data_IF_127288241210
#
_entry.id   IF_127288241210
#
_cell.length_a   1.000
_cell.length_b   1.000
_cell.length_c   1.000
_cell.angle_alpha   90.00
_cell.angle_beta   90.00
_cell.angle_gamma   90.00
#
_symmetry.space_group_name_H-M   'P 1'
#
loop_
_entity.id
_entity.type
_entity.pdbx_description
1 polymer ?
#
# COMPACT_ATOMS: atom_id res chain seq x y z
N UNK A 1 7.33 -12.76 -10.76
CA UNK A 1 6.40 -13.35 -11.33
C UNK A 1 5.24 -13.64 -10.65
N UNK A 2 3.86 -13.17 -10.89
CA UNK A 2 2.62 -13.21 -10.20
C UNK A 2 2.05 -14.75 -10.45
N UNK A 3 2.03 -15.72 -9.50
CA UNK A 3 1.53 -16.88 -9.53
C UNK A 3 0.26 -17.04 -9.39
N UNK A 4 -0.31 -16.21 -9.10
CA UNK A 4 -2.23 -16.45 -8.79
C UNK A 4 -3.16 -15.30 -9.04
N UNK A 5 -4.38 -15.83 -9.07
CA UNK A 5 -5.33 -14.59 -9.72
C UNK A 5 -5.33 -13.40 -8.26
N UNK A 6 -4.84 -13.91 -7.29
CA UNK A 6 -4.59 -13.15 -5.57
C UNK A 6 -3.87 -12.16 -6.16
N UNK A 7 -2.87 -12.53 -6.21
CA UNK A 7 -1.36 -11.94 -6.18
C UNK A 7 -1.66 -10.68 -6.93
N UNK A 8 -2.27 -10.72 -8.04
CA UNK A 8 -2.55 -9.82 -9.49
C UNK A 8 -3.41 -9.36 -8.53
N UNK A 9 -4.76 -9.16 -7.82
CA UNK A 9 -5.98 -8.52 -7.21
C UNK A 9 -5.23 -7.54 -6.11
N UNK A 10 -4.33 -8.18 -5.40
CA UNK A 10 -3.65 -7.75 -4.09
C UNK A 10 -2.21 -6.88 -4.22
N UNK A 11 -1.83 -7.22 -5.81
CA UNK A 11 -0.95 -5.94 -6.27
C UNK A 11 -1.73 -4.47 -6.78
N UNK A 12 -2.88 -4.80 -7.04
CA UNK A 12 -3.70 -3.24 -7.88
C UNK A 12 -4.40 -3.14 -6.32
N UNK A 13 -4.68 -3.14 -5.32
CA UNK A 13 -4.99 -3.25 -4.31
C UNK A 13 -4.08 -1.97 -3.48
N UNK A 14 -3.06 -2.75 -3.17
CA UNK A 14 -1.92 -2.00 -2.68
C UNK A 14 -1.27 -0.93 -3.46
N UNK A 15 -1.16 -1.15 -4.70
CA UNK A 15 -1.18 0.23 -5.84
C UNK A 15 -1.69 1.46 -5.26
N UNK A 16 -3.55 0.68 -5.20
CA UNK A 16 -4.32 1.87 -4.79
C UNK A 16 -4.72 2.28 -3.26
N UNK A 17 -3.56 1.31 -3.10
CA UNK A 17 -3.97 2.25 -1.43
C UNK A 17 -3.13 2.72 -0.98
N UNK A 18 -1.82 2.71 -1.73
CA UNK A 18 -0.41 3.69 -1.45
C UNK A 18 -0.67 5.18 -2.18
N UNK A 19 -1.79 4.63 -3.53
CA UNK A 19 -1.96 5.83 -4.43
C UNK A 19 -3.05 7.04 -3.24
N UNK A 20 -4.10 6.81 -2.93
CA UNK A 20 -4.61 6.63 -2.13
C UNK A 20 -4.20 7.91 -0.81
N UNK A 21 -3.19 6.90 -0.48
CA UNK A 21 -2.71 7.68 0.67
C UNK A 21 -1.44 8.61 0.08
N UNK A 22 -1.11 8.73 -1.01
CA UNK A 22 -0.09 10.28 -1.36
C UNK A 22 -1.53 11.14 -1.93
N UNK A 23 -2.09 10.78 -2.36
CA UNK A 23 -2.97 11.87 -2.44
C UNK A 23 -4.37 12.89 -1.48
N UNK A 24 -4.16 11.88 -0.14
CA UNK A 24 -4.50 12.44 1.10
C UNK A 24 -3.52 12.64 1.79
N UNK A 25 -2.20 13.13 1.96
CA UNK A 25 -1.20 13.35 2.24
C UNK A 25 -1.13 14.98 1.95
N UNK A 26 -1.20 15.83 3.82
CA UNK A 26 -1.40 17.13 4.06
C UNK A 26 -0.08 18.03 2.59
N UNK A 27 -1.20 19.14 2.02
CA UNK A 27 -0.43 20.37 1.30
C UNK A 27 1.29 20.14 1.71
N UNK A 28 0.71 21.06 3.00
CA UNK A 28 2.63 20.75 3.77
C UNK A 28 3.73 20.37 3.93
N UNK A 29 3.45 18.76 3.59
CA UNK A 29 4.31 17.63 3.63
C UNK A 29 4.86 17.82 2.50
N UNK A 30 3.77 17.92 1.35
CA UNK A 30 4.18 17.87 0.10
C UNK A 30 5.28 19.16 -0.83
N UNK A 31 4.85 20.03 0.15
CA UNK A 31 5.66 21.44 0.25
C UNK A 31 7.00 21.36 1.23
N UNK A 32 6.97 20.72 2.36
CA UNK A 32 8.35 20.26 2.32
C UNK A 32 9.34 19.52 1.98
N UNK A 33 8.84 18.53 1.45
CA UNK A 33 9.12 17.40 0.12
C UNK A 33 9.76 18.28 -1.03
N UNK A 34 9.36 19.12 -1.15
CA UNK A 34 9.57 19.86 -2.78
C UNK A 34 10.96 20.57 -2.21
N UNK A 35 10.73 21.40 -0.91
CA UNK A 35 11.64 22.27 -0.52
C UNK A 35 13.13 21.76 -0.40
N UNK A 36 12.99 20.47 -0.12
CA UNK A 36 14.15 19.55 -0.16
C UNK A 36 14.74 19.40 -1.26
N UNK A 37 14.22 19.73 -2.16
CA UNK A 37 14.46 18.97 -3.74
C UNK A 37 15.91 20.30 -4.16
N UNK A 38 16.99 19.66 -5.28
CA UNK A 38 18.11 20.81 -5.32
C UNK A 38 17.11 21.35 -6.65
N UNK A 39 18.11 22.57 -6.55
CA UNK A 39 17.54 23.74 -8.08
C UNK A 39 17.64 22.66 -9.39
N UNK A 40 19.06 21.84 -9.08
CA UNK A 40 18.96 21.26 -10.81
C UNK A 40 17.51 20.37 -11.22
N UNK A 41 16.96 20.06 -10.38
CA UNK A 41 15.32 18.98 -10.64
C UNK A 41 14.17 20.30 -11.17
N UNK A 42 14.95 21.58 -11.81
CA UNK A 42 14.15 22.64 -12.39
C UNK A 42 12.81 22.77 -11.08
N UNK A 43 11.68 23.10 -11.92
CA UNK A 43 10.24 22.92 -11.23
C UNK A 43 9.70 22.05 -10.32
N UNK A 44 10.39 21.44 -9.25
CA UNK A 44 9.98 20.02 -8.45
C UNK A 44 8.67 19.63 -7.94
N UNK A 45 8.07 20.72 -8.28
CA UNK A 45 6.58 20.14 -7.32
C UNK A 45 5.72 20.20 -9.10
N UNK A 46 6.50 21.00 -10.27
CA UNK A 46 5.94 20.17 -11.45
C UNK A 46 6.41 19.11 -11.77
N UNK A 47 7.19 18.85 -11.69
CA UNK A 47 8.48 17.29 -12.32
C UNK A 47 7.43 16.25 -10.82
N UNK A 48 7.10 16.58 -9.97
CA UNK A 48 6.40 15.56 -8.79
C UNK A 48 4.64 15.56 -9.42
N UNK A 49 4.60 16.72 -9.73
CA UNK A 49 2.78 16.50 -10.47
C UNK A 49 2.83 15.68 -11.20
N UNK A 50 3.97 15.60 -12.02
CA UNK A 50 3.84 15.06 -13.32
C UNK A 50 4.14 13.35 -13.03
N UNK A 51 5.05 13.23 -12.47
CA UNK A 51 5.18 11.72 -12.05
C UNK A 51 3.76 11.29 -11.33
N UNK A 52 3.06 12.00 -10.40
CA UNK A 52 1.72 11.79 -9.86
C UNK A 52 0.86 11.39 -11.16
N UNK A 53 1.01 12.41 -12.17
CA UNK A 53 0.08 11.99 -13.76
C UNK A 53 0.12 10.63 -14.11
N UNK A 54 1.67 10.17 -13.86
CA UNK A 54 1.97 8.81 -14.75
C UNK A 54 2.07 7.65 -13.47
N UNK A 55 0.91 7.79 -12.70
CA UNK A 55 0.80 6.57 -11.94
C UNK A 55 1.88 6.36 -10.65
N UNK A 56 2.51 7.49 -10.32
CA UNK A 56 3.49 7.48 -9.13
C UNK A 56 4.89 6.55 -9.95
N UNK A 57 5.11 7.33 -10.91
CA UNK A 57 6.34 5.87 -11.57
C UNK A 57 7.15 6.72 -11.80
N UNK A 58 8.72 6.90 -12.00
CA UNK A 58 9.60 7.64 -12.48
C UNK A 58 10.55 7.24 -13.59
N UNK A 59 9.96 7.67 -14.71
CA UNK A 59 10.11 7.48 -16.13
C UNK A 59 11.20 8.35 -17.02
N UNK A 60 11.10 9.89 -16.52
CA UNK A 60 11.79 10.38 -17.62
C UNK A 60 13.12 10.94 -16.53
N UNK A 61 14.57 11.34 -18.02
CA UNK A 61 15.26 11.42 -17.14
C UNK A 61 15.56 12.76 -16.31
N UNK A 62 14.67 14.05 -15.97
CA UNK A 62 14.44 14.61 -14.95
C UNK A 62 13.85 14.34 -14.20
N UNK A 63 13.39 12.92 -13.44
CA UNK A 63 13.07 12.56 -12.34
C UNK A 63 14.18 11.76 -11.38
N UNK A 64 15.54 11.70 -12.48
CA UNK A 64 16.48 11.08 -11.48
C UNK A 64 16.79 12.15 -10.36
N UNK A 65 17.12 13.51 -10.28
CA UNK A 65 17.04 14.06 -9.39
C UNK A 65 16.23 14.72 -8.01
N UNK A 66 14.77 14.28 -8.71
CA UNK A 66 13.57 13.86 -8.17
C UNK A 66 13.30 12.70 -6.90
N UNK A 67 13.75 11.74 -7.75
CA UNK A 67 13.96 10.17 -7.20
C UNK A 67 15.26 10.23 -5.74
N UNK A 68 16.40 10.30 -6.21
CA UNK A 68 17.37 10.90 -5.16
C UNK A 68 16.80 11.52 -3.90
N UNK A 69 16.23 13.08 -3.75
CA UNK A 69 15.76 13.13 -2.89
C UNK A 69 14.59 12.75 -2.81
N UNK A 70 13.94 11.93 -3.09
CA UNK A 70 12.37 10.90 -2.46
C UNK A 70 12.91 9.85 -1.56
N UNK A 71 14.41 9.08 -2.43
CA UNK A 71 15.01 8.24 -0.97
C UNK A 71 15.54 8.95 -0.47
N UNK A 72 16.18 10.05 0.17
CA UNK A 72 17.10 10.55 1.49
C UNK A 72 15.69 10.65 2.18
N UNK A 73 14.45 11.39 1.47
CA UNK A 73 13.36 11.87 2.21
C UNK A 73 13.06 10.26 3.09
N UNK A 74 12.93 9.22 2.39
CA UNK A 74 12.30 7.79 2.95
C UNK A 74 13.43 7.20 4.11
N UNK A 75 14.67 7.99 4.29
CA UNK A 75 15.64 7.57 5.02
C UNK A 75 15.85 8.48 6.13
N UNK A 76 15.02 9.23 6.43
CA UNK A 76 15.08 10.17 7.86
C UNK A 76 13.64 9.85 8.53
N UNK A 77 13.71 9.06 8.98
CA UNK A 77 12.04 8.66 9.48
C UNK A 77 12.21 10.07 11.31
N UNK A 78 13.46 10.22 11.71
CA UNK A 78 13.53 11.00 12.96
C UNK A 78 13.32 12.62 12.78
N UNK A 79 13.80 13.25 11.26
CA UNK A 79 13.49 14.54 11.34
C UNK A 79 12.03 15.02 10.38
N UNK A 80 11.54 14.08 9.93
CA UNK A 80 10.24 14.22 9.27
C UNK A 80 9.85 13.11 9.18
N UNK A 81 8.45 12.37 10.14
CA UNK A 81 8.19 11.16 9.56
C UNK A 81 6.81 11.47 8.99
N UNK A 82 6.31 12.09 8.86
CA UNK A 82 5.35 12.39 7.57
C UNK A 82 5.71 12.47 6.26
N UNK A 83 7.12 13.31 5.95
CA UNK A 83 7.78 13.05 4.77
C UNK A 83 8.35 11.81 4.18
N UNK A 84 8.93 11.14 5.29
CA UNK A 84 9.27 9.28 5.48
C UNK A 84 8.38 8.59 4.98
N UNK A 85 6.88 8.65 5.50
CA UNK A 85 6.31 7.75 5.21
C UNK A 85 5.64 7.95 3.59
N UNK A 86 5.62 9.42 3.35
CA UNK A 86 4.79 9.84 2.03
C UNK A 86 6.08 9.28 1.14
N UNK A 87 7.32 9.82 0.90
CA UNK A 87 8.27 9.15 0.19
C UNK A 87 8.31 7.85 -0.12
N UNK A 88 8.21 6.72 1.18
CA UNK A 88 8.43 5.28 0.75
C UNK A 88 6.95 5.04 0.15
N UNK A 89 6.02 5.23 0.37
CA UNK A 89 4.97 5.57 -0.70
C UNK A 89 5.12 5.19 -1.76
N UNK A 90 5.99 7.06 -2.05
CA UNK A 90 6.06 6.72 -3.46
C UNK A 90 7.14 5.92 -4.42
N UNK A 91 8.10 5.27 -3.38
CA UNK A 91 8.96 4.71 -4.04
C UNK A 91 8.36 3.18 -4.19
N UNK A 92 7.53 2.87 -3.32
CA UNK A 92 6.80 1.44 -3.52
C UNK A 92 5.92 1.12 -4.19
N UNK A 93 5.57 2.27 -5.07
CA UNK A 93 3.98 2.66 -5.89
C UNK A 93 5.13 2.40 -7.18
N UNK A 94 6.39 3.09 -6.98
CA UNK A 94 7.21 2.69 -8.29
C UNK A 94 8.04 1.31 -8.97
N UNK A 95 8.37 0.85 -7.32
CA UNK A 95 8.71 -0.67 -7.42
C UNK A 95 7.92 -1.38 -7.60
N UNK A 96 6.52 -1.54 -6.92
CA UNK A 96 5.54 -2.48 -7.36
C UNK A 96 5.10 -2.28 -8.97
N UNK A 97 5.73 -1.50 -10.04
CA UNK A 97 5.10 -1.30 -11.25
C UNK A 97 6.26 -1.49 -12.13
N UNK A 98 7.93 -1.57 -11.99
CA UNK A 98 8.92 -1.67 -12.46
C UNK A 98 9.23 -2.73 -13.22
N UNK A 99 9.68 -2.69 -14.27
CA UNK A 99 9.92 -3.99 -15.31
C UNK A 99 11.39 -4.95 -14.82
N UNK A 100 12.52 -3.35 -14.44
CA UNK A 100 13.49 -4.25 -13.38
C UNK A 100 13.74 -2.96 -12.39
N UNK A 101 13.18 -3.27 -11.08
CA UNK A 101 13.20 -2.75 -9.69
C UNK A 101 14.41 -2.36 -9.16
N UNK A 102 14.55 -0.84 -8.53
CA UNK A 102 16.03 -0.64 -8.15
C UNK A 102 16.28 -1.48 -6.24
N UNK A 103 17.30 -1.97 -7.01
CA UNK A 103 17.65 -2.12 -5.16
C UNK A 103 17.76 -1.59 -4.06
N UNK A 104 17.01 -0.23 -4.00
CA UNK A 104 17.01 0.63 -2.69
C UNK A 104 16.30 0.40 -1.73
N UNK A 105 15.03 -0.81 -1.46
CA UNK A 105 14.19 -0.49 -0.59
C UNK A 105 14.62 -1.97 0.24
N UNK A 106 15.31 -3.03 -0.15
CA UNK A 106 15.57 -3.59 0.67
C UNK A 106 16.76 -2.91 2.25
N UNK A 107 17.41 -2.02 1.58
CA UNK A 107 18.18 -1.40 2.85
C UNK A 107 17.28 -0.41 3.45
N UNK A 108 16.21 0.12 3.10
CA UNK A 108 15.18 1.10 3.72
C UNK A 108 14.57 0.29 4.74
N UNK A 109 13.77 -0.91 4.44
CA UNK A 109 13.06 -2.19 5.35
C UNK A 109 13.93 -2.33 6.32
N UNK A 110 15.50 -2.81 6.05
CA UNK A 110 16.26 -3.32 7.12
C UNK A 110 16.73 -2.23 8.31
N UNK A 111 17.17 -0.88 7.76
CA UNK A 111 17.27 0.13 8.74
C UNK A 111 15.84 0.31 9.26
N UNK A 112 14.78 0.32 8.55
CA UNK A 112 13.62 1.11 9.63
C UNK A 112 12.09 0.03 9.59
N UNK A 113 12.14 -0.76 9.33
CA UNK A 113 10.98 -1.36 9.76
C UNK A 113 10.19 -1.27 10.86
N UNK A 114 10.92 -0.84 11.60
CA UNK A 114 10.29 -0.46 13.39
C UNK A 114 9.53 0.72 13.15
N UNK A 115 9.99 1.73 12.75
CA UNK A 115 9.96 3.37 12.38
C UNK A 115 8.30 2.96 12.02
N UNK A 116 8.04 2.44 10.75
CA UNK A 116 6.86 2.05 10.09
C UNK A 116 5.32 1.55 10.90
N UNK A 117 6.20 0.75 12.12
CA UNK A 117 5.26 0.09 13.22
C UNK A 117 4.54 1.33 13.48
N UNK A 118 5.02 2.36 14.03
CA UNK A 118 4.55 3.69 14.34
C UNK A 118 3.57 4.38 13.65
N UNK A 119 3.52 3.91 11.97
CA UNK A 119 2.45 4.69 11.74
C UNK A 119 0.97 4.01 12.14
N UNK A 120 -0.22 5.06 11.72
CA UNK A 120 -1.46 4.73 12.37
C UNK A 120 -1.70 3.96 11.41
N UNK A 121 -3.01 2.72 11.70
CA UNK A 121 -3.00 1.64 11.18
C UNK A 121 -3.28 1.67 10.06
N UNK A 122 -4.39 2.39 9.29
CA UNK A 122 -4.43 2.47 7.65
C UNK A 122 -2.98 2.49 6.67
N UNK A 123 -2.44 3.80 7.22
CA UNK A 123 -0.99 4.22 6.94
C UNK A 123 0.29 3.05 7.19
N UNK A 124 0.37 2.64 7.80
CA UNK A 124 1.12 0.69 8.35
C UNK A 124 0.62 -0.10 7.27
N UNK A 125 -0.52 0.08 7.05
CA UNK A 125 -0.98 -1.60 6.51
C UNK A 125 -1.41 -0.98 5.14
N UNK A 126 -1.03 -0.07 4.23
CA UNK A 126 -0.95 0.42 3.13
C UNK A 126 0.60 0.15 2.44
N UNK A 127 1.30 0.79 3.79
CA UNK A 127 2.94 0.59 3.43
C UNK A 127 3.60 -1.00 3.69
N UNK A 128 2.62 -1.58 4.09
CA UNK A 128 3.21 -2.94 4.58
C UNK A 128 2.72 -4.20 3.75
N UNK A 129 1.38 -3.96 3.14
CA UNK A 129 0.83 -4.88 2.00
C UNK A 129 1.96 -4.32 1.07
N UNK A 130 2.37 -3.04 0.70
CA UNK A 130 3.35 -2.77 -0.19
C UNK A 130 4.90 -3.40 -0.49
N UNK A 131 5.27 -3.34 0.69
CA UNK A 131 6.31 -3.97 0.79
C UNK A 131 6.54 -5.96 0.75
N UNK A 132 4.94 -6.51 1.52
CA UNK A 132 4.51 -7.63 0.97
C UNK A 132 4.31 -7.93 -0.69
N UNK A 133 3.66 -6.97 -1.02
CA UNK A 133 3.37 -7.16 -2.90
C UNK A 133 4.69 -7.52 -3.48
N UNK A 134 5.67 -6.56 -2.80
CA UNK A 134 7.56 -6.15 -3.66
C UNK A 134 7.78 -7.45 -3.17
N UNK A 135 8.01 -8.20 -1.99
CA UNK A 135 8.08 -9.40 -1.60
C UNK A 135 8.07 -10.70 -2.61
N UNK A 136 6.66 -10.67 -2.46
CA UNK A 136 5.98 -11.74 -3.47
C UNK A 136 6.41 -11.63 -4.88
N UNK A 137 6.74 -10.33 -5.29
CA UNK A 137 6.90 -9.97 -6.78
C UNK A 137 8.16 -10.58 -6.87
N UNK A 138 9.44 -11.02 -5.83
CA UNK A 138 10.68 -10.95 -6.15
C UNK A 138 11.54 -9.87 -6.51
N UNK A 139 10.51 -8.57 -6.27
CA UNK A 139 11.10 -6.79 -6.10
C UNK A 139 12.30 -6.64 -4.94
N UNK A 140 12.09 -7.48 -3.86
CA UNK A 140 12.98 -6.95 -2.67
C UNK A 140 13.07 -8.33 -1.64
N UNK A 141 13.76 -8.27 -0.53
CA UNK A 141 13.88 -9.23 0.36
C UNK A 141 13.53 -8.48 1.69
N UNK A 142 12.64 -9.13 2.34
CA UNK A 142 12.38 -8.35 3.90
C UNK A 142 13.06 -9.08 5.12
N UNK A 143 13.99 -8.56 5.02
CA UNK A 143 14.82 -9.21 6.50
C UNK A 143 15.47 -7.99 7.80
N UNK A 144 14.39 -7.68 9.14
CA UNK A 144 13.85 -9.57 8.94
C UNK A 144 12.26 -9.41 8.42
N UNK A 145 11.78 -10.57 8.31
CA UNK A 145 10.27 -10.87 7.71
C UNK A 145 9.28 -10.22 8.43
N UNK A 146 8.86 -9.71 7.60
CA UNK A 146 6.85 -9.08 7.79
C UNK A 146 5.99 -9.67 8.73
N UNK A 147 5.90 -8.96 9.54
CA UNK A 147 4.64 -9.24 10.31
C UNK A 147 3.35 -9.05 9.81
N UNK A 148 2.51 -10.36 9.83
CA UNK A 148 1.67 -10.10 8.97
C UNK A 148 0.21 -9.17 9.72
N UNK A 149 0.77 -8.88 11.31
CA UNK A 149 -0.47 -8.47 11.91
C UNK A 149 0.10 -6.53 11.54
N UNK A 150 1.03 -6.07 11.41
CA UNK A 150 1.23 -4.78 10.58
C UNK A 150 0.76 -4.86 9.23
N UNK A 151 0.48 -5.78 8.39
CA UNK A 151 -0.74 -5.85 7.37
C UNK A 151 -2.07 -5.32 7.74
N UNK A 152 -2.79 -5.63 8.87
CA UNK A 152 -4.23 -5.25 8.89
C UNK A 152 -4.17 -3.73 9.25
N UNK A 153 -5.51 -3.33 8.87
CA UNK A 153 -5.91 -2.60 9.67
C UNK A 153 -6.54 -2.27 10.75
N UNK A 154 -7.01 -3.13 10.92
CA UNK A 154 -7.79 -3.41 12.36
C UNK A 154 -7.80 -4.88 12.16
N UNK A 155 -8.07 -5.60 13.82
CA UNK A 155 -7.75 -6.58 14.84
C UNK A 155 -9.32 -7.53 14.16
N UNK A 156 -9.13 -8.68 14.14
CA UNK A 156 -10.31 -9.46 13.98
C UNK A 156 -11.42 -9.04 14.59
N UNK A 157 -11.20 -9.20 15.68
CA UNK A 157 -12.24 -8.84 16.95
C UNK A 157 -12.90 -7.56 16.93
N UNK A 158 -11.70 -6.50 16.09
CA UNK A 158 -12.51 -5.38 15.62
C UNK A 158 -13.41 -4.69 14.44
N UNK A 159 -13.21 -6.00 13.97
CA UNK A 159 -13.85 -6.19 12.44
C UNK A 159 -15.29 -7.00 12.89
N UNK A 160 -15.03 -8.11 13.33
CA UNK A 160 -16.47 -8.84 13.85
C UNK A 160 -17.50 -8.33 15.19
N UNK A 161 -16.87 -6.79 15.83
CA UNK A 161 -17.77 -6.48 16.54
C UNK A 161 -18.20 -5.58 15.24
N UNK A 162 -17.20 -4.52 14.53
CA UNK A 162 -18.17 -3.87 13.80
C UNK A 162 -19.55 -4.56 12.76
N UNK A 163 -19.23 -5.60 12.22
CA UNK A 163 -20.34 -6.72 11.47
C UNK A 163 -21.10 -7.16 12.54
N UNK A 164 -21.33 -6.88 13.69
CA UNK A 164 -22.35 -7.55 14.12
C UNK A 164 -23.62 -6.35 14.43
N UNK A 165 -24.49 -7.35 14.02
CA UNK A 165 -26.15 -6.35 13.69
C UNK A 165 -26.26 -5.91 12.36
N UNK A 166 -25.05 -6.09 11.66
CA UNK A 166 -25.20 -5.64 10.22
C UNK A 166 -25.83 -5.88 8.80
N UNK A 167 -26.25 -7.35 9.14
CA UNK A 167 -27.07 -8.21 8.57
C UNK A 167 -25.86 -9.33 7.47
N UNK A 168 -24.67 -8.84 8.01
CA UNK A 168 -23.39 -9.53 6.94
C UNK A 168 -22.75 -10.64 7.11
N UNK A 169 -23.89 -11.39 7.14
CA UNK A 169 -23.61 -12.96 7.83
C UNK A 169 -22.41 -13.90 7.42
N UNK A 170 -22.72 -13.85 5.58
CA UNK A 170 -21.88 -14.74 4.55
C UNK A 170 -20.26 -14.34 5.04
N UNK A 171 -20.00 -12.78 5.52
CA UNK A 171 -18.47 -12.09 5.40
C UNK A 171 -18.35 -12.19 7.06
N UNK A 172 -19.01 -12.49 7.31
CA UNK A 172 -18.95 -12.90 9.50
C UNK A 172 -18.51 -14.27 9.12
N UNK A 173 -18.79 -15.11 8.85
CA UNK A 173 -18.80 -16.62 8.88
C UNK A 173 -17.59 -16.96 7.67
N UNK A 174 -16.90 -16.27 6.78
CA UNK A 174 -15.58 -16.37 6.26
C UNK A 174 -14.49 -15.92 6.91
N UNK A 175 -15.08 -14.93 7.51
CA UNK A 175 -13.78 -14.07 8.75
C UNK A 175 -13.51 -15.36 9.71
N UNK A 176 -14.81 -15.88 10.72
CA UNK A 176 -14.75 -16.93 11.49
C UNK A 176 -14.32 -18.27 11.00
N UNK A 177 -14.54 -18.80 9.77
CA UNK A 177 -13.73 -19.86 9.44
C UNK A 177 -12.23 -19.94 8.76
N UNK A 178 -11.99 -18.76 8.67
CA UNK A 178 -10.41 -18.65 8.15
C UNK A 178 -10.93 -18.32 6.65
N UNK A 179 -11.66 -18.52 5.61
CA UNK A 179 -12.14 -18.90 4.64
C UNK A 179 -11.16 -18.57 3.35
N UNK A 180 -9.91 -19.49 2.73
CA UNK A 180 -9.53 -19.24 1.97
C UNK A 180 -9.69 -17.94 0.93
N UNK A 181 -8.32 -17.84 -0.17
CA UNK A 181 -8.63 -16.91 -1.15
C UNK A 181 -9.82 -16.76 -1.79
N UNK A 182 -10.09 -17.83 -2.36
CA UNK A 182 -11.00 -18.08 -3.53
C UNK A 182 -12.45 -18.18 -2.63
N UNK A 183 -12.92 -18.54 -1.52
CA UNK A 183 -13.56 -18.30 -0.99
C UNK A 183 -14.02 -16.95 -0.60
N UNK A 184 -13.51 -16.33 0.06
CA UNK A 184 -13.32 -14.82 0.35
C UNK A 184 -13.90 -13.66 -1.05
N UNK A 185 -13.05 -14.39 -2.45
CA UNK A 185 -12.92 -13.76 -3.36
C UNK A 185 -14.61 -13.69 -4.17
N UNK A 186 -15.49 -15.56 -4.16
CA UNK A 186 -16.68 -15.01 -3.77
C UNK A 186 -17.78 -14.01 -3.10
N UNK A 187 -17.44 -13.63 -2.16
CA UNK A 187 -18.21 -12.87 -1.47
C UNK A 187 -17.66 -11.41 -2.43
N UNK A 188 -16.45 -11.08 -2.87
CA UNK A 188 -15.98 -9.94 -3.24
C UNK A 188 -17.22 -9.78 -5.04
N UNK A 189 -18.24 -9.37 -5.13
CA UNK A 189 -19.55 -9.39 -5.98
C UNK A 189 -19.90 -7.83 -6.05
N UNK A 190 -19.44 -6.58 -6.59
CA UNK A 190 -19.67 -5.19 -6.62
C UNK A 190 -19.45 -4.56 -5.22
N UNK A 191 -18.74 -3.86 -5.06
CA UNK A 191 -17.96 -2.92 -4.24
C UNK A 191 -19.09 -1.61 -4.22
N UNK A 192 -19.30 -1.78 -5.15
CA UNK A 192 -19.44 0.23 -5.41
C UNK A 192 -20.84 0.45 -4.58
N UNK A 193 -21.31 -0.21 -3.59
CA UNK A 193 -22.64 0.11 -2.75
C UNK A 193 -22.10 -0.66 -1.78
N UNK A 194 -21.13 -0.97 -1.24
CA UNK A 194 -20.63 -1.70 0.10
C UNK A 194 -20.86 -1.40 1.05
N UNK A 195 -21.61 -1.46 2.27
CA UNK A 195 -22.01 -0.83 3.62
C UNK A 195 -20.67 -0.81 4.03
N UNK A 196 -20.68 0.59 5.26
CA UNK A 196 -19.04 0.62 5.78
C UNK A 196 -18.53 -0.88 6.95
N UNK A 197 -19.79 -1.57 7.70
CA UNK A 197 -19.23 -2.55 8.07
C UNK A 197 -18.97 -3.60 7.37
N UNK A 198 -19.01 -3.80 6.25
CA UNK A 198 -18.55 -4.71 5.28
C UNK A 198 -17.26 -4.38 4.43
N UNK A 199 -16.79 -3.32 4.11
CA UNK A 199 -16.03 -2.54 3.96
C UNK A 199 -15.04 -3.04 5.07
N UNK A 200 -14.90 -3.31 6.08
CA UNK A 200 -14.02 -3.40 6.92
C UNK A 200 -14.05 -5.10 7.06
N UNK A 201 -14.63 -5.83 6.67
CA UNK A 201 -14.73 -7.32 6.43
C UNK A 201 -14.01 -7.66 5.35
N UNK A 202 -14.28 -7.25 3.90
CA UNK A 202 -13.54 -7.24 2.64
C UNK A 202 -12.05 -6.94 3.39
N UNK A 203 -11.94 -5.48 3.90
CA UNK A 203 -10.46 -5.19 4.08
C UNK A 203 -9.80 -5.77 5.00
N UNK A 204 -10.34 -6.77 5.71
CA UNK A 204 -9.41 -7.71 6.69
C UNK A 204 -9.34 -9.33 5.35
N UNK A 205 -10.40 -9.78 5.13
CA UNK A 205 -9.99 -10.70 4.40
C UNK A 205 -8.76 -10.33 2.92
N UNK A 206 -8.63 -9.59 2.40
CA UNK A 206 -7.70 -8.97 1.81
C UNK A 206 -6.33 -8.94 2.88
N UNK A 207 -6.16 -7.86 3.74
CA UNK A 207 -5.20 -8.13 4.31
C UNK A 207 -3.82 -9.18 4.73
N UNK A 208 -4.80 -10.28 4.76
CA UNK A 208 -4.62 -11.98 5.99
C UNK A 208 -3.70 -12.01 4.66
N UNK A 209 -2.60 -13.27 5.37
CA UNK A 209 -2.05 -14.09 4.20
C UNK A 209 -2.82 -14.98 3.06
N UNK A 210 -3.80 -15.59 3.55
CA UNK A 210 -4.48 -15.82 2.80
C UNK A 210 -5.07 -15.38 1.31
N UNK A 211 -5.31 -13.94 1.99
CA UNK A 211 -5.99 -13.12 1.61
C UNK A 211 -7.36 -13.22 0.61
N UNK A 212 -7.51 -12.41 -0.24
CA UNK A 212 -8.91 -12.15 -1.14
C UNK A 212 -8.61 -11.93 -2.53
N UNK A 213 -9.32 -13.35 -3.45
CA UNK A 213 -8.60 -13.98 -4.80
C UNK A 213 -9.83 -13.72 -5.70
N UNK A 214 -10.64 -12.23 -6.17
CA UNK A 214 -11.41 -12.27 -6.90
C UNK A 214 -11.77 -12.93 -8.33
N UNK A 215 -12.70 -13.23 -8.56
CA UNK A 215 -12.38 -14.38 -9.77
C UNK A 215 -12.25 -13.44 -11.30
N UNK A 216 -12.68 -12.13 -11.39
CA UNK A 216 -11.89 -11.06 -12.28
C UNK A 216 -10.46 -10.37 -12.17
N UNK A 217 -9.92 -10.54 -10.97
CA UNK A 217 -8.99 -9.96 -10.45
C UNK A 217 -7.94 -8.71 -10.83
N UNK A 218 -8.00 -8.76 -12.21
CA UNK A 218 -7.80 -8.15 -13.13
C UNK A 218 -8.60 -6.61 -13.29
N UNK A 219 -9.99 -7.05 -13.21
CA UNK A 219 -11.09 -5.64 -13.50
C UNK A 219 -12.29 -5.47 -12.12
N UNK A 220 -11.84 -6.45 -11.38
CA UNK A 220 -12.65 -6.41 -10.11
C UNK A 220 -12.25 -5.06 -9.40
N UNK A 221 -13.22 -4.01 -8.81
CA UNK A 221 -12.82 -2.97 -8.12
C UNK A 221 -12.07 -3.24 -7.21
N UNK A 222 -11.65 -1.95 -6.51
CA UNK A 222 -10.50 -2.17 -5.40
C UNK A 222 -11.60 -1.74 -3.78
N UNK A 223 -11.23 -2.38 -3.15
CA UNK A 223 -11.07 -1.86 -1.40
C UNK A 223 -11.60 0.01 -1.63
N UNK A 224 -12.14 0.79 -1.60
CA UNK A 224 -11.80 1.58 -0.72
C UNK A 224 -11.07 1.77 0.39
N UNK A 225 -9.72 2.78 -0.08
CA UNK A 225 -8.59 3.34 1.38
C UNK A 225 -9.90 4.23 2.26
N UNK A 226 -9.36 3.16 3.57
CA UNK A 226 -10.31 4.04 4.96
C UNK A 226 -9.58 5.33 5.48
#
# INVERSE_FOLDING_TARGET
MFTSSADVFRTRQALGDLRSMIRRTPEDTQARMVAGFPSSAGDGAAVLARIFGDGVRFRHPDDFEVHTSVLLAAALPDDDFPAFVFATAIILCDVLQADDPPDALFWNWNSFHEQYAVADAPVRAALMNGFKMAELGGRIELDPALEAAWCLTQSRDGVLAALDGSGERALTAAILSEANATEAGRLWSGAETVSGPALAGFRYLYERPEGLAPQSAASAPLIPFG
#
